data_IF_847639367989
#
_entry.id   IF_847639367989
#
_cell.length_a   1.000
_cell.length_b   1.000
_cell.length_c   1.000
_cell.angle_alpha   90.00
_cell.angle_beta   90.00
_cell.angle_gamma   90.00
#
_symmetry.space_group_name_H-M   'P 1'
#
loop_
_entity.id
_entity.type
_entity.pdbx_description
1 polymer ?
#
# COMPACT_ATOMS: atom_id res chain seq x y z
N UNK A 1 -18.41 -16.28 29.51
CA UNK A 1 -18.65 -16.03 28.07
C UNK A 1 -17.25 -15.29 27.58
N UNK A 2 -16.60 -16.63 26.46
CA UNK A 2 -15.96 -15.90 25.30
C UNK A 2 -14.52 -15.96 25.84
N UNK A 3 -13.78 -17.00 25.33
CA UNK A 3 -13.11 -16.35 24.23
C UNK A 3 -12.11 -17.77 23.78
N UNK A 4 -12.33 -18.17 22.89
CA UNK A 4 -11.61 -19.92 22.11
C UNK A 4 -10.47 -19.05 21.34
N UNK A 5 -9.23 -19.95 21.62
CA UNK A 5 -7.99 -20.14 21.79
C UNK A 5 -8.26 -20.50 19.89
N UNK A 6 -7.00 -19.20 19.52
CA UNK A 6 -6.38 -19.63 17.81
C UNK A 6 -5.05 -19.33 18.27
N UNK A 7 -4.07 -20.64 17.89
CA UNK A 7 -2.69 -20.49 17.88
C UNK A 7 -2.51 -20.80 16.66
N UNK A 8 -1.94 -20.26 15.11
CA UNK A 8 -1.29 -20.99 13.92
C UNK A 8 -0.18 -20.40 13.74
N UNK A 9 1.15 -21.16 14.42
CA UNK A 9 2.04 -20.38 14.99
C UNK A 9 3.08 -20.38 13.63
N UNK A 10 2.82 -19.87 12.58
CA UNK A 10 3.32 -19.86 10.93
C UNK A 10 2.89 -18.88 10.20
N UNK A 11 2.07 -17.92 10.05
CA UNK A 11 1.22 -16.75 9.44
C UNK A 11 1.70 -15.69 10.41
N UNK A 12 2.24 -15.40 11.61
CA UNK A 12 2.58 -14.21 12.55
C UNK A 12 3.77 -13.05 12.32
N UNK A 13 4.77 -13.93 11.71
CA UNK A 13 5.93 -13.27 10.90
C UNK A 13 5.81 -12.39 9.88
N UNK A 14 4.75 -13.28 8.56
CA UNK A 14 4.45 -12.29 7.68
C UNK A 14 3.64 -11.15 7.87
N UNK A 15 2.54 -11.66 8.95
CA UNK A 15 2.16 -10.71 8.95
C UNK A 15 2.13 -9.13 9.86
N UNK A 16 3.34 -9.52 10.93
CA UNK A 16 3.99 -8.69 11.50
C UNK A 16 4.62 -7.59 10.67
N UNK A 17 5.45 -8.59 10.13
CA UNK A 17 6.68 -7.65 9.00
C UNK A 17 5.63 -6.96 7.72
N UNK A 18 4.43 -7.01 7.47
CA UNK A 18 3.67 -6.02 6.77
C UNK A 18 3.70 -5.33 7.49
N UNK A 19 2.63 -5.33 8.58
CA UNK A 19 2.39 -4.26 9.70
C UNK A 19 3.53 -3.41 10.19
N UNK A 20 4.63 -4.12 10.48
CA UNK A 20 5.88 -2.91 10.52
C UNK A 20 6.27 -2.43 9.44
N UNK A 21 6.18 -2.89 8.10
CA UNK A 21 6.91 -2.25 7.00
C UNK A 21 5.61 -1.29 6.83
N UNK A 22 4.39 -1.42 6.48
CA UNK A 22 3.01 -0.33 6.58
C UNK A 22 3.65 0.93 7.74
N UNK A 23 4.10 0.75 8.65
CA UNK A 23 4.31 1.53 9.79
C UNK A 23 6.10 2.18 8.88
N UNK A 24 6.85 1.75 8.36
CA UNK A 24 7.48 2.27 7.78
C UNK A 24 7.67 3.44 6.88
N UNK A 25 6.85 2.92 5.64
CA UNK A 25 6.04 3.71 4.70
C UNK A 25 5.42 4.67 4.99
N UNK A 26 4.33 4.77 6.28
CA UNK A 26 3.66 5.65 6.71
C UNK A 26 4.09 7.00 7.57
N UNK A 27 5.52 6.17 8.07
CA UNK A 27 5.98 7.24 8.76
C UNK A 27 7.35 7.75 7.81
N UNK A 28 7.54 7.39 6.86
CA UNK A 28 8.36 8.44 5.40
C UNK A 28 7.66 9.45 4.92
N UNK A 29 6.00 9.21 4.54
CA UNK A 29 5.01 9.96 4.24
C UNK A 29 5.33 11.01 5.15
N UNK A 30 5.22 10.63 6.05
CA UNK A 30 4.65 11.66 7.33
C UNK A 30 5.82 12.47 7.41
N UNK A 31 7.34 12.09 7.61
CA UNK A 31 8.58 12.58 7.80
C UNK A 31 8.63 13.38 6.77
N UNK A 32 8.54 13.35 5.45
CA UNK A 32 8.50 14.08 3.96
C UNK A 32 7.26 14.93 3.91
N UNK A 33 6.12 15.09 4.66
CA UNK A 33 5.10 16.01 5.06
C UNK A 33 4.51 15.60 3.47
N UNK A 34 4.82 14.42 2.49
CA UNK A 34 3.71 14.26 1.50
C UNK A 34 2.42 13.85 2.10
N UNK A 35 1.77 13.07 2.91
CA UNK A 35 0.43 12.81 3.29
C UNK A 35 0.55 13.64 5.45
N UNK A 36 -0.79 13.91 5.72
CA UNK A 36 -1.11 13.82 6.60
C UNK A 36 -1.60 12.90 7.35
N UNK A 37 -1.09 12.71 9.15
CA UNK A 37 -1.85 11.84 10.16
C UNK A 37 -3.16 11.65 9.53
N UNK A 38 -3.86 11.94 8.88
CA UNK A 38 -5.41 12.14 8.86
C UNK A 38 -5.71 11.17 7.34
N UNK A 39 -4.85 11.66 6.61
CA UNK A 39 -4.76 11.08 5.41
C UNK A 39 -4.35 9.70 5.03
N UNK A 40 -3.76 9.07 6.08
CA UNK A 40 -3.28 7.71 6.18
C UNK A 40 -4.36 6.57 6.16
N UNK A 41 -5.37 6.97 7.09
CA UNK A 41 -6.42 6.18 7.47
C UNK A 41 -7.56 6.52 7.12
N UNK A 42 -7.49 7.47 5.82
CA UNK A 42 -8.55 8.08 4.99
C UNK A 42 -9.06 7.48 3.44
N UNK A 43 -9.85 7.14 2.81
CA UNK A 43 -9.73 6.90 1.11
C UNK A 43 -8.57 6.91 0.56
N UNK A 44 -8.61 6.24 -0.59
CA UNK A 44 -7.21 6.37 -1.61
C UNK A 44 -7.99 5.60 -2.89
N UNK A 45 -7.59 6.04 -4.06
CA UNK A 45 -8.22 5.38 -5.31
C UNK A 45 -6.28 4.53 -5.65
N UNK A 46 -6.25 3.58 -5.93
CA UNK A 46 -5.25 2.60 -6.12
C UNK A 46 -5.38 2.47 -7.65
N UNK A 47 -4.25 2.63 -8.79
CA UNK A 47 -4.04 2.22 -10.02
C UNK A 47 -3.21 1.35 -10.24
N UNK A 48 -3.00 -0.03 -10.53
CA UNK A 48 -1.96 -1.22 -10.76
C UNK A 48 -1.93 -1.27 -12.36
N UNK A 49 -1.24 -1.03 -12.80
CA UNK A 49 -0.92 -0.67 -14.35
C UNK A 49 -0.08 -2.12 -14.53
N UNK A 50 -0.63 -3.45 -14.97
CA UNK A 50 -0.18 -4.37 -15.52
C UNK A 50 1.34 -4.01 -16.68
N UNK A 51 2.13 -4.54 -16.28
CA UNK A 51 3.50 -4.62 -17.46
C UNK A 51 3.23 -5.33 -18.83
N UNK A 52 1.69 -6.59 -18.57
CA UNK A 52 1.48 -6.84 -20.26
C UNK A 52 0.92 -5.43 -21.08
N UNK A 53 1.41 -5.76 -22.31
CA UNK A 53 1.51 -5.13 -23.37
C UNK A 53 0.29 -5.15 -24.07
N UNK A 54 -0.70 -5.51 -23.43
CA UNK A 54 -1.71 -5.37 -24.30
C UNK A 54 -3.35 -4.56 -22.95
N UNK A 55 -2.60 -4.14 -22.01
CA UNK A 55 -3.38 -3.34 -21.39
C UNK A 55 -3.86 -2.12 -21.62
N UNK A 56 -4.66 -1.59 -22.30
CA UNK A 56 -4.72 0.26 -23.06
C UNK A 56 -5.46 0.60 -21.91
N UNK A 57 -6.28 0.08 -20.73
CA UNK A 57 -7.10 0.98 -19.71
C UNK A 57 -6.86 0.22 -18.74
N UNK A 58 -7.22 0.57 -17.39
CA UNK A 58 -6.92 -0.29 -15.98
C UNK A 58 -8.11 0.53 -15.29
N UNK A 59 -8.82 -0.02 -14.60
CA UNK A 59 -10.12 0.71 -13.88
C UNK A 59 -9.51 0.80 -12.32
N UNK A 60 -9.50 2.23 -11.83
CA UNK A 60 -8.63 2.48 -10.72
C UNK A 60 -9.89 1.86 -9.89
N UNK A 61 -9.25 1.01 -8.43
CA UNK A 61 -10.29 0.78 -7.34
C UNK A 61 -10.08 1.75 -6.34
N UNK A 62 -11.34 1.80 -5.45
CA UNK A 62 -10.95 2.82 -4.07
C UNK A 62 -10.73 1.47 -3.10
N UNK A 63 -9.94 2.21 -2.56
CA UNK A 63 -9.52 1.37 -1.21
C UNK A 63 -9.73 2.54 -0.22
N UNK A 64 -10.25 1.86 1.39
CA UNK A 64 -10.79 2.07 2.07
C UNK A 64 -9.74 3.11 3.40
N UNK A 65 -8.58 2.67 2.96
CA UNK A 65 -7.61 3.25 3.25
C UNK A 65 -6.70 3.50 2.66
N UNK A 66 -5.38 4.64 2.62
CA UNK A 66 -4.26 4.62 1.74
C UNK A 66 -3.26 4.09 2.76
N UNK A 67 -3.44 3.32 3.72
CA UNK A 67 -2.59 2.44 4.31
C UNK A 67 -2.34 1.19 3.26
N UNK A 68 -4.03 0.42 3.16
CA UNK A 68 -4.44 -0.67 2.43
C UNK A 68 -3.81 0.01 0.99
N UNK A 69 -4.60 0.90 0.13
CA UNK A 69 -3.56 0.64 -0.79
C UNK A 69 -2.36 0.83 -1.19
N UNK A 70 -1.56 1.69 -0.06
CA UNK A 70 0.47 1.03 0.20
C UNK A 70 0.86 -0.15 0.19
N UNK A 71 0.26 -1.28 0.80
CA UNK A 71 0.53 -2.45 1.06
C UNK A 71 0.05 -3.07 -0.11
N UNK A 72 -0.91 -2.48 -0.88
CA UNK A 72 -1.42 -3.60 -2.11
C UNK A 72 -0.58 -2.97 -3.42
N UNK A 73 0.01 -1.95 -3.64
CA UNK A 73 1.10 -1.80 -3.95
C UNK A 73 2.40 -1.79 -4.12
N UNK A 74 2.51 -2.17 -2.83
CA UNK A 74 3.95 -2.75 -1.83
C UNK A 74 4.19 -4.28 -2.84
N UNK A 75 3.19 -5.09 -2.71
CA UNK A 75 2.52 -6.44 -3.34
C UNK A 75 2.89 -5.80 -4.91
N UNK A 76 2.71 -5.30 -5.24
CA UNK A 76 2.31 -5.19 -6.81
C UNK A 76 3.86 -5.09 -7.44
N UNK A 77 4.72 -4.20 -6.97
CA UNK A 77 6.21 -3.33 -6.93
C UNK A 77 7.21 -5.00 -6.87
N UNK A 78 6.78 -5.88 -5.33
CA UNK A 78 7.42 -6.73 -5.31
C UNK A 78 7.45 -8.08 -6.68
N UNK A 79 6.40 -8.25 -6.64
CA UNK A 79 5.83 -9.60 -7.59
C UNK A 79 6.15 -9.22 -8.94
N UNK A 80 6.37 -7.63 -9.21
CA UNK A 80 6.18 -7.37 -10.27
C UNK A 80 5.11 -7.60 -11.86
N UNK A 81 4.25 -7.48 -10.66
CA UNK A 81 2.63 -7.82 -11.57
C UNK A 81 2.58 -6.60 -12.31
N UNK A 82 2.82 -5.18 -12.06
CA UNK A 82 2.75 -3.81 -12.32
C UNK A 82 3.40 -2.82 -11.56
N UNK A 83 2.74 -1.48 -12.01
CA UNK A 83 3.12 0.05 -12.06
C UNK A 83 1.69 0.56 -11.01
N UNK A 84 2.23 1.01 -9.72
CA UNK A 84 0.99 0.87 -9.24
C UNK A 84 0.87 2.34 -8.89
N UNK A 85 -0.14 3.35 -8.83
CA UNK A 85 -0.29 4.95 -8.98
C UNK A 85 -1.50 4.99 -7.55
N UNK A 86 -1.12 5.76 -6.92
CA UNK A 86 -2.21 6.36 -5.55
C UNK A 86 -2.11 7.62 -5.63
N UNK A 87 -3.38 7.99 -5.88
CA UNK A 87 -4.39 9.13 -5.01
C UNK A 87 -5.02 9.04 -4.05
N UNK A 88 -4.49 9.96 -2.89
CA UNK A 88 -5.18 10.07 -1.65
C UNK A 88 -6.92 10.79 -1.75
N UNK A 89 -7.51 10.55 -0.60
CA UNK A 89 -8.90 11.48 -0.63
C UNK A 89 -8.23 12.85 -0.63
N UNK A 90 -7.38 13.64 -0.54
CA UNK A 90 -6.83 14.99 -0.33
C UNK A 90 -6.47 15.67 -1.63
N UNK A 91 -6.52 14.27 -2.58
CA UNK A 91 -6.32 14.74 -4.12
C UNK A 91 -4.26 14.43 -3.94
N UNK A 92 -3.67 13.72 -3.27
CA UNK A 92 -1.93 13.94 -3.47
C UNK A 92 -1.81 12.75 -4.26
N UNK A 93 -1.31 12.89 -5.63
CA UNK A 93 -0.58 11.67 -6.06
C UNK A 93 0.84 11.09 -5.62
N UNK A 94 0.81 9.67 -5.36
CA UNK A 94 2.21 9.07 -5.28
C UNK A 94 2.41 7.99 -6.60
N UNK A 95 3.36 8.53 -7.49
CA UNK A 95 3.53 8.12 -8.62
C UNK A 95 4.14 6.76 -8.53
N UNK A 96 4.56 5.91 -8.94
CA UNK A 96 5.25 4.58 -8.98
C UNK A 96 6.63 4.87 -8.46
N UNK A 97 7.47 5.78 -9.16
CA UNK A 97 8.89 6.01 -8.50
C UNK A 97 8.76 6.50 -7.23
N UNK A 98 7.64 7.66 -6.59
CA UNK A 98 7.99 7.49 -5.33
C UNK A 98 7.71 6.20 -4.32
N UNK A 99 6.66 5.58 -4.57
CA UNK A 99 6.07 4.46 -4.03
C UNK A 99 7.57 3.62 -3.93
N UNK A 100 8.04 3.26 -4.94
CA UNK A 100 9.55 2.84 -5.49
C UNK A 100 10.53 2.99 -4.03
N UNK A 101 10.50 4.09 -4.32
CA UNK A 101 11.59 4.58 -3.29
C UNK A 101 11.16 4.81 -1.61
N UNK A 102 9.93 4.81 -1.23
CA UNK A 102 9.28 4.96 0.04
C UNK A 102 9.34 3.27 0.51
N UNK A 103 8.46 2.34 -0.30
CA UNK A 103 8.36 1.15 0.22
C UNK A 103 9.69 0.65 0.32
N UNK A 104 10.48 0.60 -0.57
CA UNK A 104 12.12 -0.07 -0.54
C UNK A 104 12.07 -1.19 -0.88
N UNK A 105 11.94 -2.04 -2.20
CA UNK A 105 12.35 -3.31 -2.70
C UNK A 105 13.40 -3.93 -2.00
N UNK A 106 13.43 -5.10 -1.06
CA UNK A 106 14.69 -5.35 -1.53
C UNK A 106 15.70 -5.84 -2.49
#
# INVERSE_FOLDING_TARGET
MRRTRWFSRGSDRLDKLSCERGSRVARNLLRRRLVSRGELLGSATLTVWPHSIDAKAVEPREMPSLLLALEEAATALRSGEGTPWIITSAGTMLPPNLLRNLIALP
#
